data_IF_279798254229
#
_entry.id   IF_279798254229
#
_cell.length_a   1.000
_cell.length_b   1.000
_cell.length_c   1.000
_cell.angle_alpha   90.00
_cell.angle_beta   90.00
_cell.angle_gamma   90.00
#
_symmetry.space_group_name_H-M   'P 1'
#
loop_
_entity.id
_entity.type
_entity.pdbx_description
1 polymer ?
#
# COMPACT_ATOMS: atom_id res chain seq x y z
N UNK A 1 4.37 13.77 -10.99
CA UNK A 1 5.23 13.89 -9.57
C UNK A 1 3.84 13.56 -8.84
N UNK A 2 2.69 13.37 -8.77
CA UNK A 2 1.91 13.30 -7.71
C UNK A 2 2.05 11.98 -7.65
N UNK A 3 1.09 11.25 -9.06
CA UNK A 3 1.20 10.15 -9.18
C UNK A 3 2.43 9.08 -9.07
N UNK A 4 3.32 9.39 -9.66
CA UNK A 4 4.94 9.01 -9.23
C UNK A 4 5.14 8.48 -7.58
N UNK A 5 5.06 9.69 -6.76
CA UNK A 5 5.13 9.94 -5.35
C UNK A 5 3.78 9.08 -4.48
N UNK A 6 2.69 8.41 -4.83
CA UNK A 6 1.81 7.66 -4.73
C UNK A 6 1.97 6.28 -4.96
N UNK A 7 3.15 6.16 -6.41
CA UNK A 7 2.90 4.46 -6.59
C UNK A 7 4.50 4.63 -5.82
N UNK A 8 5.50 5.37 -5.26
CA UNK A 8 6.57 5.05 -4.13
C UNK A 8 6.14 4.71 -2.67
N UNK A 9 4.55 5.32 -2.30
CA UNK A 9 4.30 5.22 -1.13
C UNK A 9 3.51 3.91 -1.13
N UNK A 10 2.93 3.43 -2.24
CA UNK A 10 2.22 2.25 -2.45
C UNK A 10 3.34 0.88 -2.23
N UNK A 11 4.24 1.12 -2.82
CA UNK A 11 5.20 0.25 -3.07
C UNK A 11 6.07 0.14 -0.88
N UNK A 12 6.11 1.14 -0.59
CA UNK A 12 6.93 1.25 0.42
C UNK A 12 5.76 0.55 1.75
N UNK A 13 5.15 0.87 1.34
CA UNK A 13 3.34 0.35 2.19
C UNK A 13 3.59 -1.62 1.95
N UNK A 14 3.41 -1.63 0.40
CA UNK A 14 3.32 -3.10 0.06
C UNK A 14 4.49 -4.03 1.03
N UNK A 15 6.00 -3.05 0.52
CA UNK A 15 7.24 -3.82 1.66
C UNK A 15 7.41 -3.92 3.05
N UNK A 16 6.47 -3.05 3.52
CA UNK A 16 6.39 -2.81 4.90
C UNK A 16 5.33 -4.19 5.34
N UNK A 17 4.25 -4.19 4.72
CA UNK A 17 3.18 -5.72 4.87
C UNK A 17 3.42 -7.05 4.58
N UNK A 18 4.47 -6.71 3.62
CA UNK A 18 5.59 -7.83 3.66
C UNK A 18 6.30 -8.69 4.47
N UNK A 19 7.10 -7.31 4.96
CA UNK A 19 7.95 -8.03 6.10
C UNK A 19 6.95 -8.28 7.08
N UNK A 20 6.42 -7.95 7.47
CA UNK A 20 5.52 -8.08 8.51
C UNK A 20 4.30 -9.39 8.40
N UNK A 21 4.22 -10.12 7.57
CA UNK A 21 2.98 -10.81 7.04
C UNK A 21 4.04 -12.74 6.74
N UNK A 22 4.10 -13.28 7.88
CA UNK A 22 4.28 -14.37 7.29
C UNK A 22 4.21 -14.94 5.57
N UNK A 23 5.23 -16.14 5.01
CA UNK A 23 5.18 -16.29 3.97
C UNK A 23 3.74 -17.44 3.95
N UNK A 24 2.98 -17.18 3.05
CA UNK A 24 1.25 -17.61 2.75
C UNK A 24 1.20 -17.68 1.32
N UNK A 25 0.09 -19.06 1.22
CA UNK A 25 -0.07 -19.43 -0.17
C UNK A 25 -1.70 -18.59 -0.66
N UNK A 26 -2.33 -18.36 0.08
CA UNK A 26 -3.25 -16.97 0.38
C UNK A 26 -2.84 -15.63 0.50
N UNK A 27 -3.14 -14.83 0.22
CA UNK A 27 -2.82 -13.28 1.04
C UNK A 27 -3.69 -12.97 1.49
N UNK A 28 -3.13 -12.28 1.71
CA UNK A 28 -4.28 -11.54 3.45
C UNK A 28 -5.16 -10.00 2.89
N UNK A 29 -5.88 -9.76 2.85
CA UNK A 29 -6.82 -9.19 2.55
C UNK A 29 -6.02 -7.30 2.26
N UNK A 30 -5.21 -7.43 3.26
CA UNK A 30 -4.21 -5.53 3.12
C UNK A 30 -3.33 -6.18 2.10
N UNK A 31 -2.89 -7.46 1.78
CA UNK A 31 -1.74 -7.50 0.40
C UNK A 31 -2.60 -7.63 -0.75
N UNK A 32 -3.87 -7.95 -1.07
CA UNK A 32 -4.89 -8.10 -1.65
C UNK A 32 -4.94 -6.65 -2.19
N UNK A 33 -5.31 -5.37 -0.79
CA UNK A 33 -6.01 -3.84 -1.02
C UNK A 33 -4.47 -3.58 -1.44
N UNK A 34 -3.52 -3.28 -1.42
CA UNK A 34 -2.58 -2.75 -1.34
C UNK A 34 -1.86 -3.24 -3.09
N UNK A 35 -2.08 -4.39 -3.68
CA UNK A 35 -2.34 -4.78 -4.91
C UNK A 35 -3.01 -4.05 -5.74
N UNK A 36 -4.21 -4.14 -5.17
CA UNK A 36 -5.42 -3.50 -6.28
C UNK A 36 -5.11 -1.82 -6.23
N UNK A 37 -4.66 -1.15 -5.32
CA UNK A 37 -4.49 0.29 -5.08
C UNK A 37 -3.41 0.38 -6.09
N UNK A 38 -2.33 -0.50 -6.25
CA UNK A 38 -0.99 -0.17 -6.92
C UNK A 38 -1.44 -0.60 -8.70
N UNK A 39 -2.52 -1.36 -8.81
CA UNK A 39 -3.17 -1.42 -10.14
C UNK A 39 -4.16 -0.33 -10.82
N UNK A 40 -4.31 -0.09 -9.37
CA UNK A 40 -5.43 1.42 -10.09
C UNK A 40 -4.76 2.32 -10.15
N UNK A 41 -3.51 2.61 -9.41
CA UNK A 41 -2.86 3.65 -9.73
C UNK A 41 -2.06 3.97 -11.57
N UNK A 42 -1.58 2.53 -11.27
CA UNK A 42 -1.29 2.29 -12.75
C UNK A 42 -1.99 2.57 -14.53
N UNK A 43 -3.36 2.20 -13.88
CA UNK A 43 -4.64 2.48 -14.81
C UNK A 43 -5.27 3.59 -15.54
N UNK A 44 -5.37 4.54 -13.84
CA UNK A 44 -5.64 5.87 -14.05
C UNK A 44 -5.15 6.95 -14.44
N UNK A 45 -5.35 7.77 -15.43
CA UNK A 45 -4.68 8.78 -15.51
C UNK A 45 -4.60 10.01 -14.34
N UNK A 46 -3.25 10.62 -14.40
CA UNK A 46 -3.32 11.36 -13.13
C UNK A 46 -4.05 12.30 -12.64
N UNK A 47 -4.82 13.26 -13.47
CA UNK A 47 -5.83 13.77 -13.43
C UNK A 47 -7.37 13.14 -12.99
N UNK A 48 -6.91 12.17 -12.98
CA UNK A 48 -8.54 11.25 -12.27
C UNK A 48 -8.52 10.51 -10.86
N UNK A 49 -7.18 10.39 -10.63
CA UNK A 49 -6.71 10.23 -8.92
C UNK A 49 -6.87 11.22 -8.05
N UNK A 50 -8.00 10.89 -6.63
CA UNK A 50 -7.81 11.55 -6.11
C UNK A 50 -6.61 11.46 -4.71
N UNK A 51 -6.06 12.27 -5.38
CA UNK A 51 -4.64 11.78 -4.23
C UNK A 51 -4.96 11.80 -2.43
N UNK A 52 -5.58 12.48 -2.36
CA UNK A 52 -5.58 12.56 -0.96
C UNK A 52 -6.34 11.30 -0.05
N UNK A 53 -7.21 11.01 -0.65
CA UNK A 53 -7.91 9.50 -0.60
C UNK A 53 -6.79 8.86 -0.78
N UNK A 54 -5.77 8.11 -1.66
CA UNK A 54 -5.12 7.61 -1.89
C UNK A 54 -3.78 7.61 -0.85
N UNK A 55 -3.59 8.69 -0.51
CA UNK A 55 -2.49 8.90 0.60
C UNK A 55 -2.75 8.35 1.60
N UNK A 56 -4.11 8.96 2.28
CA UNK A 56 -4.96 8.52 3.53
C UNK A 56 -5.29 7.40 3.44
N UNK A 57 -5.36 6.09 1.91
CA UNK A 57 -5.47 4.76 2.19
C UNK A 57 -4.11 4.16 2.90
N UNK A 58 -3.10 4.22 2.21
CA UNK A 58 -1.96 4.20 2.00
C UNK A 58 -1.20 4.27 3.70
N UNK A 59 -1.59 5.97 4.49
CA UNK A 59 -1.36 6.07 5.44
C UNK A 59 -1.73 4.80 6.85
N UNK A 60 -3.09 4.91 6.50
CA UNK A 60 -3.86 3.93 7.38
C UNK A 60 -3.06 2.65 7.58
N UNK A 61 -2.84 2.19 6.56
CA UNK A 61 -1.89 1.03 6.23
C UNK A 61 -0.61 0.86 6.88
N UNK A 62 -0.08 1.95 6.45
CA UNK A 62 1.52 2.12 7.01
C UNK A 62 1.39 1.84 8.54
N UNK A 63 0.55 2.70 9.28
CA UNK A 63 0.40 3.12 10.78
C UNK A 63 0.04 1.54 11.08
N UNK A 64 -0.91 0.75 10.81
CA UNK A 64 -1.35 -0.55 11.30
C UNK A 64 -0.22 -1.19 11.46
N UNK A 65 0.55 -1.41 10.03
CA UNK A 65 1.77 -2.43 10.18
C UNK A 65 3.55 -1.81 10.56
N UNK A 66 3.29 -0.49 10.90
CA UNK A 66 4.49 0.41 11.73
C UNK A 66 4.51 -0.61 13.28
N UNK A 67 3.23 -0.31 13.50
CA UNK A 67 2.99 -0.97 14.98
C UNK A 67 2.59 -2.14 15.47
N UNK A 68 3.23 -2.62 14.38
CA UNK A 68 3.48 -4.82 14.87
C UNK A 68 4.81 -4.45 15.23
N UNK A 69 5.34 -4.50 16.51
CA UNK A 69 6.78 -4.77 16.70
C UNK A 69 7.03 -6.00 16.44
N UNK A 70 8.08 -6.24 15.19
CA UNK A 70 9.11 -6.88 15.16
C UNK A 70 9.27 -7.98 16.58
N UNK A 71 8.76 -9.11 17.04
CA UNK A 71 8.68 -10.21 18.20
C UNK A 71 9.65 -10.77 17.46
N UNK A 72 10.77 -10.77 17.32
CA UNK A 72 12.15 -11.25 16.55
C UNK A 72 12.34 -12.45 17.72
#
# INVERSE_FOLDING_TARGET
MEKDALLERVASVQALISCNTPLSVELTSDQEAISDLRRFLYRTAPGDIDFQAVAKECQVMFEKYQSIEVTA
#
